data_IF_376939566061
#
_entry.id   IF_376939566061
#
_cell.length_a   1.000
_cell.length_b   1.000
_cell.length_c   1.000
_cell.angle_alpha   90.00
_cell.angle_beta   90.00
_cell.angle_gamma   90.00
#
_symmetry.space_group_name_H-M   'P 1'
#
loop_
_entity.id
_entity.type
_entity.pdbx_description
1 polymer ?
#
# COMPACT_ATOMS: atom_id res chain seq x y z
N UNK A 1 36.64 -9.41 -13.49
CA UNK A 1 36.09 -8.40 -14.51
C UNK A 1 35.15 -8.54 -14.89
N UNK A 2 34.40 -9.75 -14.67
CA UNK A 2 33.07 -10.08 -15.03
C UNK A 2 31.83 -9.22 -14.36
N UNK A 3 32.04 -8.93 -13.08
CA UNK A 3 31.57 -8.25 -12.12
C UNK A 3 31.12 -6.20 -12.57
N UNK A 4 32.38 -5.80 -13.79
CA UNK A 4 32.22 -4.73 -14.25
C UNK A 4 31.15 -4.71 -15.31
N UNK A 5 31.19 -6.08 -15.65
CA UNK A 5 30.11 -5.96 -17.20
C UNK A 5 29.01 -6.01 -17.29
N UNK A 6 28.39 -7.04 -16.22
CA UNK A 6 27.51 -6.86 -15.43
C UNK A 6 26.58 -5.83 -14.92
N UNK A 7 27.33 -4.99 -13.74
CA UNK A 7 26.90 -3.56 -13.87
C UNK A 7 26.94 -2.53 -15.04
N UNK A 8 27.24 -2.67 -15.68
CA UNK A 8 27.22 -1.65 -17.22
C UNK A 8 26.21 -2.62 -17.56
N UNK A 9 26.20 -3.64 -18.07
CA UNK A 9 24.75 -4.27 -18.71
C UNK A 9 23.63 -4.16 -17.80
N UNK A 10 23.56 -4.26 -16.79
CA UNK A 10 22.45 -3.48 -15.85
C UNK A 10 22.32 -2.32 -15.75
N UNK A 11 22.57 -1.47 -16.00
CA UNK A 11 23.13 -0.10 -16.21
C UNK A 11 22.30 0.25 -17.59
N UNK A 12 22.91 -0.28 -18.77
CA UNK A 12 22.60 0.00 -20.02
C UNK A 12 21.02 -0.93 -20.18
N UNK A 13 20.95 -1.83 -19.69
CA UNK A 13 19.33 -2.14 -19.83
C UNK A 13 17.99 -1.88 -19.10
N UNK A 14 18.50 -1.15 -18.00
CA UNK A 14 17.84 -0.20 -17.44
C UNK A 14 18.36 1.58 -16.93
N UNK A 15 18.62 2.45 -18.47
CA UNK A 15 18.81 3.37 -18.12
C UNK A 15 17.57 4.16 -16.93
N UNK A 16 17.03 4.05 -16.89
CA UNK A 16 15.67 4.44 -16.18
C UNK A 16 15.31 4.36 -14.59
N UNK A 17 16.29 3.14 -14.16
CA UNK A 17 16.27 2.63 -12.69
C UNK A 17 17.68 3.11 -12.07
N UNK A 18 17.51 4.26 -11.89
CA UNK A 18 18.60 4.62 -10.90
C UNK A 18 17.99 4.27 -9.61
N UNK A 19 18.85 3.28 -8.81
CA UNK A 19 18.55 3.10 -7.58
C UNK A 19 19.18 4.14 -6.37
N UNK A 20 18.76 4.64 -5.43
CA UNK A 20 18.66 5.23 -4.43
C UNK A 20 18.70 7.37 -5.02
N UNK A 21 17.59 7.91 -5.01
CA UNK A 21 16.93 8.95 -4.51
C UNK A 21 16.45 7.98 -3.40
N UNK A 22 16.72 8.99 -2.09
CA UNK A 22 15.58 8.85 -0.68
C UNK A 22 14.08 9.88 -1.88
N UNK A 23 13.03 8.83 -2.10
CA UNK A 23 12.20 9.15 -2.80
C UNK A 23 11.56 9.90 -1.52
N UNK A 24 11.69 11.41 -1.30
CA UNK A 24 10.83 12.02 -0.94
C UNK A 24 9.35 11.42 -1.09
N UNK A 25 8.54 10.84 -0.15
CA UNK A 25 7.53 10.17 -0.17
C UNK A 25 6.37 10.60 -0.79
N UNK A 26 6.41 10.90 -2.33
CA UNK A 26 6.10 11.33 -3.02
C UNK A 26 4.03 10.81 -2.98
N UNK A 27 3.41 11.31 -1.80
CA UNK A 27 2.39 10.85 -1.23
C UNK A 27 1.68 11.19 -2.82
N UNK A 28 1.26 10.12 -2.90
CA UNK A 28 0.34 10.14 -4.27
C UNK A 28 -1.06 10.79 -3.60
N UNK A 29 -0.97 12.17 -4.14
CA UNK A 29 -2.26 12.86 -3.86
C UNK A 29 -3.83 12.42 -4.51
N UNK A 30 -3.74 11.30 -4.46
CA UNK A 30 -5.39 10.69 -4.83
C UNK A 30 -5.76 9.90 -2.67
N UNK A 31 -6.21 10.72 -2.29
CA UNK A 31 -6.61 10.55 -1.15
C UNK A 31 -7.61 9.42 -1.42
N UNK A 32 -7.61 8.17 -1.37
CA UNK A 32 -8.27 6.88 -1.78
C UNK A 32 -9.34 7.00 -1.05
N UNK A 33 -10.59 7.42 -1.16
CA UNK A 33 -11.72 7.89 0.26
C UNK A 33 -12.65 6.15 0.48
N UNK A 34 -12.26 5.85 1.36
CA UNK A 34 -12.30 4.35 1.72
C UNK A 34 -13.90 4.90 2.39
N UNK A 35 -14.88 3.75 1.65
CA UNK A 35 -16.29 3.55 1.56
C UNK A 35 -16.55 3.99 3.42
N UNK A 36 -17.75 4.15 4.08
CA UNK A 36 -18.08 4.05 5.31
C UNK A 36 -18.02 2.58 5.82
N UNK A 37 -18.53 1.71 5.19
CA UNK A 37 -18.46 0.37 5.32
C UNK A 37 -16.94 -0.30 5.63
N UNK A 38 -15.80 0.35 4.78
CA UNK A 38 -14.62 -0.39 5.21
C UNK A 38 -13.84 0.31 6.44
N UNK A 39 -14.46 1.71 6.48
CA UNK A 39 -13.73 2.37 7.26
C UNK A 39 -14.46 1.88 8.93
N UNK A 40 -15.56 1.33 8.70
CA UNK A 40 -16.03 0.44 10.17
C UNK A 40 -15.28 -0.92 10.39
N UNK A 41 -15.13 -0.93 9.36
CA UNK A 41 -14.25 -2.90 8.97
C UNK A 41 -12.80 -2.67 9.62
N UNK A 42 -12.25 -1.72 9.24
CA UNK A 42 -11.09 -1.48 10.10
C UNK A 42 -10.94 -0.67 11.40
N UNK A 43 -12.09 -0.74 12.29
CA UNK A 43 -12.42 -0.70 13.37
C UNK A 43 -12.35 1.62 13.66
N UNK A 44 -13.51 1.60 12.82
CA UNK A 44 -13.08 3.24 12.91
C UNK A 44 -12.24 4.13 12.40
N UNK A 45 -12.94 5.38 11.67
CA UNK A 45 -12.46 6.54 11.57
C UNK A 45 -10.90 7.13 12.67
N UNK A 46 -11.49 6.95 13.72
CA UNK A 46 -10.51 7.07 14.41
C UNK A 46 -9.30 5.93 14.93
N UNK A 47 -9.62 4.85 14.46
CA UNK A 47 -8.02 3.82 14.54
C UNK A 47 -7.60 3.95 12.54
N UNK A 48 -7.66 4.89 12.05
CA UNK A 48 -7.15 5.08 10.62
C UNK A 48 -5.92 6.40 10.90
N UNK A 49 -4.74 6.48 10.94
CA UNK A 49 -3.80 7.32 10.97
C UNK A 49 -3.81 7.43 9.91
N UNK A 50 -3.40 7.16 8.89
CA UNK A 50 -3.31 7.14 6.90
C UNK A 50 -3.54 6.13 6.42
N UNK A 51 -3.50 6.63 5.45
CA UNK A 51 -4.48 6.09 3.79
C UNK A 51 -3.57 6.33 2.94
N UNK A 52 -3.57 5.82 1.75
CA UNK A 52 -2.85 5.97 0.87
C UNK A 52 -2.82 4.96 -0.53
N UNK A 53 -3.16 5.30 -1.84
CA UNK A 53 -3.21 4.53 -2.96
C UNK A 53 -1.70 4.05 -3.59
N UNK A 54 -1.22 2.43 -2.95
CA UNK A 54 0.40 2.75 -3.87
C UNK A 54 0.22 1.67 -4.38
N UNK A 55 -1.13 1.29 -5.07
CA UNK A 55 -1.38 0.72 -6.39
C UNK A 55 -2.59 1.00 -7.03
N UNK A 56 -2.65 0.22 -8.39
CA UNK A 56 -3.22 0.75 -9.03
C UNK A 56 -5.19 -0.54 -8.28
N UNK A 57 -4.89 -1.29 -7.54
CA UNK A 57 -5.79 -2.37 -6.61
C UNK A 57 -5.55 -2.17 -5.37
N UNK A 58 -4.36 -1.34 -4.98
CA UNK A 58 -4.18 -1.58 -3.70
C UNK A 58 -4.23 -0.19 -3.04
N UNK A 59 -5.03 -0.26 -1.60
CA UNK A 59 -4.70 0.66 -0.59
C UNK A 59 -3.98 0.46 0.75
N UNK A 60 -3.01 0.93 1.17
CA UNK A 60 -2.37 1.17 2.25
C UNK A 60 -2.55 1.62 3.15
N UNK A 61 -3.15 1.19 4.69
CA UNK A 61 -3.58 2.08 5.69
C UNK A 61 -2.57 1.61 6.78
N UNK A 62 -2.60 2.72 7.40
CA UNK A 62 -1.98 2.16 8.19
C UNK A 62 -3.08 2.71 10.06
N UNK A 63 -2.92 1.75 11.20
CA UNK A 63 -4.09 1.49 11.95
C UNK A 63 -3.34 2.05 13.44
N UNK A 64 -4.03 3.04 14.32
CA UNK A 64 -3.64 2.93 15.87
C UNK A 64 -3.49 1.57 16.29
N UNK A 65 -4.58 0.61 16.31
CA UNK A 65 -4.79 -0.83 16.76
C UNK A 65 -5.08 -1.58 15.66
N UNK A 66 -4.74 -2.69 14.67
CA UNK A 66 -4.50 -3.24 13.95
C UNK A 66 -5.58 -4.51 14.49
N UNK A 67 -6.00 -4.77 15.91
CA UNK A 67 -6.71 -6.08 16.45
C UNK A 67 -7.93 -5.74 16.39
N UNK A 68 -8.12 -4.11 15.92
CA UNK A 68 -10.27 -4.10 15.86
C UNK A 68 -10.52 -4.29 13.84
N UNK A 69 -9.50 -4.56 13.51
CA UNK A 69 -9.73 -4.82 11.86
C UNK A 69 -10.28 -6.15 11.52
N UNK A 70 -11.79 -6.05 11.12
CA UNK A 70 -12.52 -7.26 10.90
C UNK A 70 -12.54 -7.81 9.30
N UNK A 71 -11.53 -8.67 9.40
CA UNK A 71 -11.36 -9.10 7.98
C UNK A 71 -13.16 -9.56 7.18
N UNK A 72 -13.53 -10.27 8.02
CA UNK A 72 -14.85 -10.79 6.93
C UNK A 72 -15.89 -9.16 7.29
N UNK A 73 -16.06 -8.62 7.76
CA UNK A 73 -16.66 -7.40 7.18
C UNK A 73 -15.59 -6.76 6.01
N UNK A 74 -14.43 -6.57 5.89
CA UNK A 74 -13.73 -6.24 4.76
C UNK A 74 -13.76 -7.21 3.87
N UNK A 75 -13.73 -8.18 3.50
CA UNK A 75 -14.33 -8.86 2.48
C UNK A 75 -15.64 -8.84 2.26
N UNK A 76 -16.70 -8.44 3.20
CA UNK A 76 -18.35 -8.21 2.30
C UNK A 76 -18.16 -6.67 1.81
N UNK A 77 -17.33 -5.75 2.09
CA UNK A 77 -17.26 -4.78 1.63
C UNK A 77 -16.42 -4.38 0.45
N UNK A 78 -16.13 -5.73 -0.43
CA UNK A 78 -15.58 -6.04 -1.41
C UNK A 78 -13.59 -5.68 -1.56
N UNK A 79 -13.46 -6.20 -0.20
CA UNK A 79 -12.14 -6.04 -0.01
C UNK A 79 -11.56 -7.45 -0.39
N UNK A 80 -10.77 -7.93 -1.56
CA UNK A 80 -10.39 -9.22 -2.07
C UNK A 80 -9.05 -9.92 -1.59
N UNK A 81 -8.50 -9.00 -0.75
CA UNK A 81 -7.39 -9.62 0.12
C UNK A 81 -6.64 -8.50 0.95
N UNK A 82 -6.13 -9.01 2.44
CA UNK A 82 -5.90 -8.23 3.27
C UNK A 82 -4.17 -8.85 3.64
N UNK A 83 -3.25 -7.94 4.02
CA UNK A 83 -1.41 -8.33 4.13
C UNK A 83 -1.41 -7.31 4.83
N UNK A 84 -1.68 -7.93 7.02
CA UNK A 84 -0.94 -6.98 7.81
C UNK A 84 0.76 -7.13 7.89
N UNK A 85 1.30 -6.09 7.78
CA UNK A 85 2.94 -5.40 8.02
C UNK A 85 3.12 -5.05 9.61
N UNK A 86 4.30 -5.10 9.85
CA UNK A 86 4.69 -4.82 11.20
C UNK A 86 4.44 -3.22 11.48
N UNK A 87 4.43 -2.34 12.58
CA UNK A 87 3.82 -1.23 13.10
C UNK A 87 2.31 -0.61 12.67
N UNK A 88 1.56 -1.78 12.52
CA UNK A 88 -0.19 -1.76 11.97
C UNK A 88 -0.56 -1.33 10.72
N UNK A 89 0.71 -1.17 9.70
CA UNK A 89 0.45 -0.79 8.35
C UNK A 89 -0.48 -2.23 8.00
N UNK A 90 -1.66 -2.29 7.01
CA UNK A 90 -2.12 -3.02 6.16
C UNK A 90 -2.39 -2.85 4.54
N UNK A 91 -2.03 -3.72 3.95
CA UNK A 91 -2.29 -3.24 2.42
C UNK A 91 -3.68 -4.33 2.38
N UNK A 92 -5.01 -3.06 1.59
CA UNK A 92 -6.06 -3.51 1.44
C UNK A 92 -6.02 -4.11 -0.10
N UNK A 93 -6.91 -5.37 -1.02
CA UNK A 93 -6.58 -5.65 -2.32
C UNK A 93 -7.95 -5.13 -2.18
N UNK A 94 -8.22 -4.10 -3.55
CA UNK A 94 -9.65 -3.13 -3.42
C UNK A 94 -10.38 -2.93 -4.93
N UNK A 95 -9.25 -3.33 -5.51
CA UNK A 95 -9.84 -3.78 -6.97
C UNK A 95 -9.56 -2.53 -7.70
N UNK A 96 -10.07 -2.54 -9.16
CA UNK A 96 -10.02 -1.20 -10.09
C UNK A 96 -11.15 -0.45 -9.93
N UNK A 97 -11.89 -0.49 -9.01
CA UNK A 97 -13.22 0.01 -8.77
C UNK A 97 -13.07 1.37 -7.24
N UNK A 98 -12.32 0.96 -6.77
CA UNK A 98 -12.39 1.22 -5.68
C UNK A 98 -11.90 2.71 -5.66
#
# INVERSE_FOLDING_TARGET
MFEKLQRAFWKALTPDLVPDQPKTTARPTGDAVLSPELLAALGGANNLKTQQRVALTRVRVELHDPTLLDVVALRSAGVLGTMALAGGVVHLLVGLSA
#
